data_IF_027506729211
#
_entry.id   IF_027506729211
#
_cell.length_a   1.000
_cell.length_b   1.000
_cell.length_c   1.000
_cell.angle_alpha   90.00
_cell.angle_beta   90.00
_cell.angle_gamma   90.00
#
_symmetry.space_group_name_H-M   'P 1'
#
loop_
_entity.id
_entity.type
_entity.pdbx_description
1 polymer ?
#
# COMPACT_ATOMS: atom_id res chain seq x y z
N UNK A 1 5.91 -10.61 6.73
CA UNK A 1 5.15 -9.80 7.15
C UNK A 1 5.37 -7.50 6.47
N UNK A 2 6.40 -7.54 5.49
CA UNK A 2 6.31 -6.08 4.51
C UNK A 2 5.31 -5.85 4.05
N UNK A 3 4.18 -6.50 3.55
CA UNK A 3 2.98 -6.22 3.04
C UNK A 3 2.21 -5.12 4.31
N UNK A 4 2.02 -5.47 5.58
CA UNK A 4 1.26 -5.18 6.67
C UNK A 4 2.22 -3.79 6.89
N UNK A 5 3.28 -3.82 6.92
CA UNK A 5 4.77 -2.73 7.47
C UNK A 5 3.96 -1.78 6.80
N UNK A 6 4.10 -2.16 5.23
CA UNK A 6 4.00 -0.98 4.47
C UNK A 6 2.73 -0.35 4.50
N UNK A 7 1.48 -0.90 4.80
CA UNK A 7 0.41 -0.43 5.09
C UNK A 7 0.06 0.79 6.15
N UNK A 8 0.90 -0.17 7.44
CA UNK A 8 1.04 0.61 8.54
C UNK A 8 2.06 2.19 8.16
N UNK A 9 2.88 2.40 7.32
CA UNK A 9 3.95 2.93 7.19
C UNK A 9 3.16 3.97 6.31
N UNK A 10 2.17 3.98 5.36
CA UNK A 10 1.39 5.03 4.42
C UNK A 10 0.19 5.23 4.19
N UNK A 11 -0.50 3.95 5.37
CA UNK A 11 -2.29 4.13 5.33
C UNK A 11 -2.33 5.40 6.10
N UNK A 12 -1.77 5.76 7.16
CA UNK A 12 -2.33 6.74 7.96
C UNK A 12 -2.26 8.13 7.30
N UNK A 13 -1.03 8.16 6.84
CA UNK A 13 -0.28 9.84 6.40
C UNK A 13 -1.34 10.24 5.00
N UNK A 14 -1.05 8.65 4.49
CA UNK A 14 -2.61 9.02 2.95
C UNK A 14 -3.92 9.43 3.78
N UNK A 15 -4.18 8.89 4.41
CA UNK A 15 -5.52 9.21 5.02
C UNK A 15 -6.06 10.75 5.80
N UNK A 16 -5.08 10.81 6.40
CA UNK A 16 -5.00 12.30 6.88
C UNK A 16 -4.48 13.76 5.97
N UNK A 17 -3.89 12.90 4.75
CA UNK A 17 -3.71 13.65 3.62
C UNK A 17 -5.58 13.85 2.65
N UNK A 18 -5.81 13.52 2.90
CA UNK A 18 -7.27 12.93 2.16
C UNK A 18 -7.18 12.48 1.00
N UNK A 19 -6.00 11.55 0.89
CA UNK A 19 -5.63 11.00 -0.30
C UNK A 19 -6.42 9.53 0.06
N UNK A 20 -6.74 8.91 0.80
CA UNK A 20 -7.00 7.45 0.95
C UNK A 20 -8.47 7.47 1.57
N UNK A 21 -9.82 7.13 1.17
CA UNK A 21 -11.14 6.72 1.51
C UNK A 21 -10.95 5.34 2.43
N UNK A 22 -12.28 4.65 3.01
CA UNK A 22 -12.64 3.35 3.12
C UNK A 22 -12.83 2.87 1.84
N UNK A 23 -13.21 2.70 0.76
CA UNK A 23 -13.50 2.66 -0.03
C UNK A 23 -12.09 2.38 -1.15
N UNK A 24 -10.98 2.79 -0.88
CA UNK A 24 -9.79 2.18 -1.84
C UNK A 24 -9.03 1.38 -0.81
N UNK A 25 -9.31 0.82 0.05
CA UNK A 25 -8.83 -0.14 0.45
C UNK A 25 -8.19 -1.50 -0.05
N UNK A 26 -9.02 -1.51 -0.69
CA UNK A 26 -8.68 -3.21 -1.85
C UNK A 26 -7.03 -2.13 -2.60
N UNK A 27 -7.09 -1.32 -3.22
CA UNK A 27 -5.97 -0.60 -4.23
C UNK A 27 -5.03 -0.16 -3.35
N UNK A 28 -5.07 0.27 -2.10
CA UNK A 28 -3.87 0.47 -1.41
C UNK A 28 -3.57 -0.95 -1.08
N UNK A 29 -4.11 -2.55 -0.40
CA UNK A 29 -3.59 -3.48 0.00
C UNK A 29 -2.95 -4.16 -1.04
N UNK A 30 -3.15 -3.72 -2.49
CA UNK A 30 -2.81 -4.27 -3.35
C UNK A 30 -1.20 -3.45 -4.06
N UNK A 31 -1.33 -2.21 -3.55
CA UNK A 31 0.06 -1.85 -3.60
C UNK A 31 1.17 -2.44 -2.35
N UNK A 32 0.43 -2.74 -1.22
CA UNK A 32 1.41 -3.19 -0.68
C UNK A 32 1.87 -4.22 -0.40
N UNK A 33 0.92 -5.40 -1.13
CA UNK A 33 1.05 -6.47 -1.66
C UNK A 33 2.76 -6.69 -2.49
N UNK A 34 2.07 -5.68 -3.55
CA UNK A 34 3.30 -5.35 -4.63
C UNK A 34 4.67 -5.25 -3.63
N UNK A 35 4.81 -4.06 -3.02
CA UNK A 35 5.85 -3.98 -2.32
C UNK A 35 6.39 -4.74 -1.28
N UNK A 36 5.67 -6.07 -0.54
CA UNK A 36 6.40 -6.46 0.19
C UNK A 36 7.42 -7.83 -0.92
N UNK A 37 6.30 -7.72 -2.29
CA UNK A 37 6.97 -9.46 -3.54
C UNK A 37 7.94 -8.33 -3.74
N UNK A 38 8.02 -7.45 -4.14
CA UNK A 38 9.26 -6.83 -4.52
C UNK A 38 10.10 -6.71 -3.74
N UNK A 39 10.43 -6.05 -2.57
CA UNK A 39 11.31 -6.05 -1.78
C UNK A 39 11.41 -7.85 -1.53
N UNK A 40 11.14 -8.72 -1.05
CA UNK A 40 11.20 -10.42 -0.94
C UNK A 40 12.40 -10.63 -2.19
N UNK A 41 11.83 -10.14 -3.73
CA UNK A 41 12.59 -10.27 -5.19
C UNK A 41 13.79 -10.05 -4.82
N UNK A 42 13.90 -8.59 -4.75
CA UNK A 42 15.07 -8.20 -4.22
C UNK A 42 15.99 -8.60 -3.27
N UNK A 43 15.65 -8.85 -2.04
CA UNK A 43 16.85 -9.89 -0.92
C UNK A 43 17.22 -11.17 -1.26
N UNK A 44 16.09 -11.90 -2.27
CA UNK A 44 16.92 -13.15 -2.94
C UNK A 44 17.93 -12.83 -3.54
N UNK A 45 17.44 -11.97 -4.83
CA UNK A 45 18.28 -11.64 -5.86
C UNK A 45 19.99 -11.54 -5.13
N UNK A 46 20.34 -10.75 -3.84
CA UNK A 46 21.54 -10.47 -2.84
C UNK A 46 22.59 -11.83 -3.06
N UNK A 47 21.83 -12.76 -3.21
CA UNK A 47 22.78 -14.50 -3.31
C UNK A 47 22.92 -15.02 -4.64
N UNK A 48 22.34 -13.93 -5.85
CA UNK A 48 21.71 -14.81 -7.05
C UNK A 48 22.56 -14.12 -7.91
N UNK A 49 23.41 -14.70 -9.03
CA UNK A 49 23.59 -13.68 -10.17
C UNK A 49 22.35 -13.39 -11.23
N UNK A 50 22.16 -12.38 -11.95
CA UNK A 50 21.48 -10.97 -12.46
C UNK A 50 20.87 -12.35 -13.86
N UNK A 51 21.96 -12.70 -14.44
CA UNK A 51 21.53 -13.62 -15.34
C UNK A 51 22.17 -14.93 -15.25
N UNK A 52 21.77 -16.35 -15.50
CA UNK A 52 21.71 -17.98 -15.07
C UNK A 52 21.20 -18.38 -16.29
N UNK A 53 22.28 -19.33 -16.46
CA UNK A 53 22.35 -20.59 -17.24
C UNK A 53 21.44 -21.92 -17.44
N UNK A 54 20.60 -21.90 -18.16
CA UNK A 54 19.40 -23.07 -18.62
C UNK A 54 20.15 -24.24 -18.58
N UNK A 55 19.08 -25.34 -18.40
CA UNK A 55 19.44 -27.04 -18.69
C UNK A 55 20.02 -27.18 -20.21
N UNK A 56 19.79 -26.47 -21.30
CA UNK A 56 20.21 -26.68 -22.58
C UNK A 56 21.54 -25.72 -22.78
N UNK A 57 22.34 -25.31 -21.62
CA UNK A 57 23.39 -24.39 -21.49
C UNK A 57 23.19 -22.58 -22.67
N UNK A 58 21.80 -22.32 -22.43
CA UNK A 58 21.35 -20.90 -23.27
C UNK A 58 21.46 -19.88 -21.54
N UNK A 59 22.16 -18.48 -21.84
CA UNK A 59 21.95 -17.33 -20.91
C UNK A 59 20.82 -17.11 -20.67
N UNK A 60 19.88 -16.46 -20.09
CA UNK A 60 18.62 -16.35 -19.66
C UNK A 60 18.63 -15.16 -18.47
N UNK A 61 18.16 -13.79 -18.44
CA UNK A 61 17.35 -13.20 -17.33
C UNK A 61 17.00 -14.06 -15.87
N UNK A 62 17.59 -13.89 -14.99
CA UNK A 62 17.23 -14.36 -13.69
C UNK A 62 15.81 -13.94 -13.55
N UNK A 63 14.52 -15.20 -13.29
CA UNK A 63 13.39 -14.55 -12.88
C UNK A 63 12.95 -13.49 -11.90
N UNK A 64 13.94 -14.27 -10.79
CA UNK A 64 13.16 -12.92 -10.16
C UNK A 64 13.30 -11.71 -10.30
N UNK A 65 14.17 -11.16 -11.52
CA UNK A 65 14.11 -9.63 -12.04
C UNK A 65 12.94 -9.86 -12.52
N UNK A 66 11.86 -10.68 -12.75
CA UNK A 66 10.74 -10.47 -14.10
C UNK A 66 10.00 -10.19 -12.69
N UNK A 67 9.79 -11.01 -11.69
CA UNK A 67 8.80 -11.21 -10.29
C UNK A 67 9.33 -9.44 -9.86
N UNK A 68 10.33 -8.48 -9.87
CA UNK A 68 11.00 -7.81 -9.07
C UNK A 68 10.35 -6.41 -10.45
N UNK A 69 10.03 -6.71 -10.89
CA UNK A 69 9.97 -5.68 -12.56
C UNK A 69 8.53 -5.02 -12.67
N UNK A 70 7.63 -6.71 -12.70
CA UNK A 70 6.25 -7.07 -12.20
C UNK A 70 5.67 -6.16 -11.06
N UNK A 71 6.41 -6.56 -10.08
CA UNK A 71 5.81 -6.19 -8.89
C UNK A 71 6.00 -4.38 -9.10
N UNK A 72 7.10 -3.63 -9.44
CA UNK A 72 7.42 -2.33 -9.18
C UNK A 72 6.36 -1.79 -10.47
N UNK A 73 6.12 -2.49 -11.40
CA UNK A 73 5.10 -2.16 -12.56
C UNK A 73 3.77 -1.83 -12.01
N UNK A 74 3.27 -2.99 -11.01
CA UNK A 74 1.84 -2.38 -10.32
C UNK A 74 2.09 -1.30 -9.60
N UNK A 75 2.60 -1.55 -8.46
CA UNK A 75 3.63 -0.10 -7.56
C UNK A 75 2.91 1.15 -8.17
N UNK A 76 3.80 0.96 -9.22
CA UNK A 76 3.59 2.35 -9.95
C UNK A 76 2.14 3.06 -10.19
N UNK A 77 1.70 1.64 -10.45
CA UNK A 77 -0.07 1.27 -10.84
C UNK A 77 -1.30 1.92 -9.87
N UNK A 78 -0.27 1.60 -8.81
CA UNK A 78 -1.72 1.65 -7.62
C UNK A 78 -0.35 2.93 -6.70
N UNK A 79 0.08 2.60 -6.78
CA UNK A 79 0.84 3.83 -5.52
C UNK A 79 0.01 5.40 -6.60
N UNK A 80 -0.27 5.09 -7.85
CA UNK A 80 -0.43 6.67 -8.85
C UNK A 80 -2.00 6.91 -8.62
N UNK A 81 -2.39 6.00 -8.16
CA UNK A 81 -3.96 6.68 -7.54
C UNK A 81 -4.09 7.43 -6.37
N UNK A 82 -2.54 7.38 -5.18
CA UNK A 82 -2.60 7.42 -4.48
C UNK A 82 -1.53 8.74 -4.10
N UNK A 83 -0.98 9.20 -5.24
CA UNK A 83 -0.02 10.23 -5.31
C UNK A 83 1.28 10.37 -4.71
N UNK A 84 1.21 8.86 -5.01
CA UNK A 84 3.05 8.20 -4.17
C UNK A 84 4.07 8.79 -5.89
N UNK A 85 3.56 8.64 -7.13
CA UNK A 85 4.43 8.57 -7.74
C UNK A 85 4.10 10.38 -8.37
N UNK A 86 5.86 10.88 -8.42
CA UNK A 86 5.55 12.59 -8.52
C UNK A 86 5.14 12.69 -9.75
N UNK A 87 4.95 12.17 -10.85
CA UNK A 87 4.31 12.87 -11.70
C UNK A 87 2.48 12.24 -12.15
N UNK A 88 1.75 11.72 -10.53
CA UNK A 88 0.67 11.69 -10.80
C UNK A 88 -0.05 12.61 -10.11
N UNK A 89 0.58 13.29 -8.91
CA UNK A 89 0.63 14.55 -7.97
C UNK A 89 -0.61 15.26 -8.04
N UNK A 90 -0.24 16.20 -9.79
CA UNK A 90 -0.71 16.60 -10.30
C UNK A 90 -2.42 16.40 -10.50
N UNK A 91 -2.92 15.54 -10.80
CA UNK A 91 -4.14 15.01 -11.50
C UNK A 91 -5.28 14.33 -10.01
N UNK A 92 -4.33 14.42 -8.43
CA UNK A 92 -5.16 14.03 -7.79
C UNK A 92 -5.67 15.48 -6.57
N UNK A 93 -6.54 15.00 -6.46
CA UNK A 93 -7.30 16.31 -5.62
C UNK A 93 -7.56 15.81 -4.06
N UNK A 94 -7.09 16.16 -3.08
CA UNK A 94 -6.51 15.72 -1.45
C UNK A 94 -7.98 16.08 -0.90
N UNK A 95 -8.85 15.74 -0.46
CA UNK A 95 -9.81 16.27 0.24
C UNK A 95 -9.83 15.53 1.70
N UNK A 96 -9.10 16.49 3.08
CA UNK A 96 -8.60 15.59 4.38
C UNK A 96 -9.95 15.69 4.98
N UNK A 97 -9.78 14.46 5.86
CA UNK A 97 -11.35 14.49 6.61
C UNK A 97 -11.83 15.02 7.93
N UNK A 98 -12.95 15.95 7.31
CA UNK A 98 -13.32 16.57 8.56
C UNK A 98 -12.87 16.22 9.76
N UNK A 99 -12.68 17.21 10.92
CA UNK A 99 -12.07 16.99 12.19
C UNK A 99 -13.24 16.33 12.78
N UNK A 100 -13.63 15.39 13.44
CA UNK A 100 -14.80 13.96 13.73
C UNK A 100 -14.91 15.31 15.42
N UNK A 101 -16.01 16.13 14.89
CA UNK A 101 -16.76 17.13 16.30
C UNK A 101 -16.67 15.88 17.35
N UNK A 102 -15.87 15.23 18.07
CA UNK A 102 -16.24 15.33 19.54
C UNK A 102 -17.45 15.04 20.30
N UNK A 103 -18.20 14.18 20.24
CA UNK A 103 -19.23 14.22 21.04
C UNK A 103 -18.94 15.11 22.39
N UNK A 104 -19.35 16.37 22.73
CA UNK A 104 -19.55 16.45 23.94
C UNK A 104 -20.40 15.57 24.71
N UNK A 105 -19.53 15.18 26.10
CA UNK A 105 -19.73 14.42 27.72
C UNK A 105 -21.47 14.51 27.39
N UNK A 106 -21.83 15.70 27.19
CA UNK A 106 -23.59 16.15 27.73
C UNK A 106 -24.64 15.22 27.06
N UNK A 107 -24.15 14.72 26.46
CA UNK A 107 -25.52 13.94 25.84
C UNK A 107 -25.54 12.37 26.40
N UNK A 108 -25.01 12.07 27.31
CA UNK A 108 -25.14 10.86 27.85
C UNK A 108 -26.31 10.90 28.51
N UNK A 109 -27.18 11.79 29.05
CA UNK A 109 -28.41 11.66 30.17
C UNK A 109 -29.73 11.22 29.54
N UNK A 110 -29.94 10.16 30.24
CA UNK A 110 -31.27 9.10 30.48
C UNK A 110 -31.16 8.36 29.30
N UNK A 111 -30.75 6.92 29.38
CA UNK A 111 -32.08 5.81 30.30
C UNK A 111 -31.07 5.36 30.99
N UNK A 112 -31.13 5.01 32.35
CA UNK A 112 -31.26 3.75 33.09
C UNK A 112 -32.58 4.12 34.01
N UNK A 113 -33.63 3.48 34.13
CA UNK A 113 -34.81 3.08 34.39
C UNK A 113 -35.77 2.38 33.54
N UNK A 114 -35.28 1.14 33.75
CA UNK A 114 -36.15 0.23 33.38
C UNK A 114 -35.94 -1.55 33.14
N UNK A 115 -36.49 -1.85 34.36
CA UNK A 115 -36.07 -3.60 34.70
C UNK A 115 -35.86 -3.01 36.05
N UNK A 116 -36.54 -3.14 37.13
CA UNK A 116 -36.84 -4.09 38.20
C UNK A 116 -37.57 -5.01 37.88
#
# INVERSE_FOLDING_TARGET
NGARAEWTRVAHRLYNLGLLTCLDRAALAAYCYNYDLWMTALEALKSEDMVVETANGSLVQNPLLGIANRAQERMRTFGGLFGLNPSSRSRIIAVPPKPEKQAKPSDKKVVTGFFE
#
